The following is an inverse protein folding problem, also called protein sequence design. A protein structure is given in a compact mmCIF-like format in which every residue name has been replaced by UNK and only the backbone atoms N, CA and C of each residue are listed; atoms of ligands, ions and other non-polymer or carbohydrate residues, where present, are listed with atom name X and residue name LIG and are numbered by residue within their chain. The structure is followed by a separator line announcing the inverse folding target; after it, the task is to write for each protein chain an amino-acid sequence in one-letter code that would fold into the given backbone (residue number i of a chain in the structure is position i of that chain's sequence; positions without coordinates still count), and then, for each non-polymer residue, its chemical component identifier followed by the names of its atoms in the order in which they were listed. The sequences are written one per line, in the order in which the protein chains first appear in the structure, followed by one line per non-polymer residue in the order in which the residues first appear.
data_IF_251984624620
#
_entry.id   IF_251984624620
#
_cell.length_a   1.000
_cell.length_b   1.000
_cell.length_c   1.000
_cell.angle_alpha   90.00
_cell.angle_beta   90.00
_cell.angle_gamma   90.00
#
_symmetry.space_group_name_H-M   'P 1'
#
loop_
_entity.id
_entity.type
_entity.pdbx_description
1 polymer ?
#
# COMPACT_ATOMS: atom_id res chain seq x y z
N UNK A 1 1.63 -14.45 31.75
CA UNK A 1 1.08 -13.70 30.92
C UNK A 1 2.12 -12.64 31.25
N UNK A 2 3.51 -12.60 30.69
CA UNK A 2 4.21 -11.57 30.93
C UNK A 2 3.91 -10.29 30.93
N UNK A 3 3.80 -9.44 32.03
CA UNK A 3 2.98 -7.87 32.27
C UNK A 3 3.82 -7.29 31.56
N UNK A 4 3.67 -6.69 29.98
CA UNK A 4 4.44 -6.46 28.98
C UNK A 4 4.31 -4.86 29.39
N UNK A 5 5.68 -4.60 29.41
CA UNK A 5 5.91 -2.94 30.13
C UNK A 5 4.98 -2.15 28.72
N UNK A 6 4.47 -0.85 29.97
CA UNK A 6 4.09 0.24 28.68
C UNK A 6 4.88 0.58 27.35
N UNK A 7 6.00 1.09 27.77
CA UNK A 7 7.16 1.37 26.45
C UNK A 7 6.80 0.11 25.39
N UNK A 8 6.93 -1.41 25.77
CA UNK A 8 6.48 -1.70 24.64
C UNK A 8 5.56 -2.40 24.01
N UNK A 9 4.72 -2.10 24.49
CA UNK A 9 3.35 -1.58 24.01
C UNK A 9 3.29 -0.65 22.96
N UNK A 10 3.78 0.38 23.73
CA UNK A 10 3.98 1.88 22.72
C UNK A 10 4.92 1.72 21.60
N UNK A 11 5.78 1.23 21.70
CA UNK A 11 7.06 0.74 20.43
C UNK A 11 6.78 -0.29 19.30
N UNK A 12 5.61 -1.03 19.93
CA UNK A 12 4.99 -2.38 19.28
C UNK A 12 3.90 -1.45 18.10
N UNK A 13 3.17 -0.87 18.82
CA UNK A 13 2.21 0.44 17.95
C UNK A 13 2.41 0.92 17.45
N UNK A 14 3.90 1.67 17.30
CA UNK A 14 4.38 2.85 16.77
C UNK A 14 4.93 1.72 15.31
N UNK A 15 5.40 0.68 15.25
CA UNK A 15 5.38 -0.12 14.08
C UNK A 15 4.24 0.01 12.92
N UNK A 16 3.21 -0.27 13.30
CA UNK A 16 1.58 -0.49 12.89
C UNK A 16 1.78 1.36 12.21
N UNK A 17 1.82 1.87 12.92
CA UNK A 17 1.09 3.02 12.97
C UNK A 17 2.17 4.04 12.08
N UNK A 18 3.51 3.68 11.93
CA UNK A 18 4.34 4.25 10.78
C UNK A 18 4.51 3.95 9.34
N UNK A 19 3.21 2.87 9.73
CA UNK A 19 3.36 2.46 7.95
C UNK A 19 2.24 3.89 7.64
N UNK A 20 1.23 4.74 7.78
CA UNK A 20 0.71 5.45 8.09
C UNK A 20 1.00 6.57 6.74
N UNK A 21 2.61 6.72 7.20
CA UNK A 21 3.48 7.51 6.48
C UNK A 21 3.32 7.82 5.13
N UNK A 22 3.07 6.37 4.26
CA UNK A 22 3.16 5.82 2.99
C UNK A 22 1.71 6.56 2.85
N UNK A 23 0.77 6.47 3.09
CA UNK A 23 -0.47 7.00 2.76
C UNK A 23 -0.66 8.51 2.83
N UNK A 24 -0.10 9.00 3.84
CA UNK A 24 -0.37 10.25 3.96
C UNK A 24 0.54 11.44 2.79
N UNK A 25 1.87 10.72 2.12
CA UNK A 25 2.18 10.78 1.40
C UNK A 25 1.87 10.89 -0.03
N UNK A 26 0.71 9.54 -0.36
CA UNK A 26 0.56 9.19 -1.41
C UNK A 26 -0.80 10.20 -1.36
N UNK A 27 -1.67 10.64 -0.55
CA UNK A 27 -2.54 11.82 -0.78
C UNK A 27 -2.13 13.01 -1.41
N UNK A 28 -0.89 13.94 -1.27
CA UNK A 28 -0.70 14.75 -1.52
C UNK A 28 0.12 14.55 -3.00
N UNK A 29 0.03 13.57 -3.29
CA UNK A 29 0.23 14.00 -5.23
C UNK A 29 1.81 13.73 -5.14
N UNK A 30 2.79 13.24 -4.21
CA UNK A 30 3.90 13.14 -4.78
C UNK A 30 4.06 11.12 -5.07
N UNK A 31 4.64 11.25 -5.80
CA UNK A 31 4.82 9.87 -6.65
C UNK A 31 5.57 9.20 -5.25
N UNK A 32 3.93 7.81 -5.15
CA UNK A 32 4.45 6.92 -4.59
C UNK A 32 6.11 6.50 -4.68
N UNK A 33 7.16 6.83 -3.63
CA UNK A 33 7.98 6.31 -3.17
C UNK A 33 7.28 5.25 -2.07
N UNK A 34 7.46 3.74 -3.41
CA UNK A 34 6.60 2.94 -2.98
C UNK A 34 6.70 2.27 -2.21
N UNK A 35 7.45 2.37 -1.23
CA UNK A 35 7.84 1.57 0.15
C UNK A 35 7.94 2.94 1.22
N UNK A 36 7.61 4.04 1.30
CA UNK A 36 7.68 4.74 2.37
C UNK A 36 6.42 4.03 4.10
N UNK A 37 5.54 2.72 2.98
CA UNK A 37 5.15 2.39 3.72
C UNK A 37 5.34 1.00 4.64
N UNK A 38 6.33 1.25 4.44
CA UNK A 38 7.49 -0.12 4.82
C UNK A 38 8.66 0.48 5.43
N UNK A 39 9.31 1.38 4.79
CA UNK A 39 10.35 2.27 5.44
C UNK A 39 9.79 2.88 7.15
N UNK A 40 8.97 3.40 7.15
CA UNK A 40 8.66 4.07 8.44
C UNK A 40 8.58 2.61 9.46
N UNK A 41 7.87 1.66 9.20
CA UNK A 41 7.97 0.36 10.34
C UNK A 41 9.12 -0.06 10.48
N UNK A 42 9.69 -0.43 9.48
CA UNK A 42 11.52 -0.77 9.44
C UNK A 42 11.96 -0.09 10.41
N UNK A 43 12.30 1.27 10.46
CA UNK A 43 12.91 2.65 11.00
C UNK A 43 12.92 2.15 12.88
N UNK A 44 11.29 1.86 12.66
CA UNK A 44 11.06 2.10 14.02
C UNK A 44 11.25 0.34 14.94
N UNK A 45 10.84 -0.36 13.93
CA UNK A 45 11.61 -1.95 14.42
C UNK A 45 13.27 -2.21 14.51
N UNK A 46 13.85 -1.45 13.49
CA UNK A 46 14.95 -1.33 13.89
C UNK A 46 15.86 -0.75 14.96
N UNK A 47 15.49 0.24 15.20
CA UNK A 47 15.45 1.20 16.52
C UNK A 47 15.57 -0.15 17.41
N UNK A 48 14.59 -0.74 18.00
CA UNK A 48 13.89 -1.14 19.41
C UNK A 48 14.00 -2.66 19.36
N UNK A 49 14.41 -3.14 17.76
CA UNK A 49 14.09 -5.14 17.95
C UNK A 49 14.52 -5.66 18.63
N UNK A 50 15.84 -4.93 19.32
CA UNK A 50 16.76 -5.74 20.40
C UNK A 50 16.28 -5.87 21.87
N UNK A 51 15.95 -4.72 21.63
CA UNK A 51 15.09 -4.38 23.29
C UNK A 51 14.18 -5.41 24.19
N UNK A 52 12.88 -5.83 23.31
CA UNK A 52 12.02 -6.55 23.85
C UNK A 52 11.24 -7.69 22.39
N UNK A 53 11.39 -8.75 23.02
CA UNK A 53 10.97 -9.86 22.04
C UNK A 53 9.61 -9.48 21.46
N UNK A 54 8.90 -8.74 21.80
CA UNK A 54 7.26 -8.27 21.52
C UNK A 54 7.40 -7.42 20.79
N UNK A 55 8.29 -6.26 20.42
CA UNK A 55 8.20 -5.16 19.59
C UNK A 55 9.19 -5.95 18.76
N UNK A 56 9.66 -6.93 18.95
CA UNK A 56 10.29 -7.83 17.62
C UNK A 56 9.59 -8.66 16.60
N UNK A 57 8.26 -9.20 17.52
CA UNK A 57 7.25 -9.56 16.98
C UNK A 57 6.53 -8.84 16.27
N UNK A 58 6.34 -7.82 16.58
CA UNK A 58 5.07 -6.94 16.41
C UNK A 58 5.66 -5.93 14.80
N UNK A 59 6.97 -5.99 14.93
CA UNK A 59 7.66 -5.04 14.28
C UNK A 59 7.99 -5.75 12.86
N UNK A 60 8.16 -7.34 12.98
CA UNK A 60 8.06 -8.20 11.68
C UNK A 60 6.46 -8.36 11.05
N UNK A 61 5.50 -8.84 12.00
CA UNK A 61 4.22 -8.92 11.64
C UNK A 61 3.85 -7.52 10.35
N UNK A 62 4.54 -6.24 11.37
CA UNK A 62 3.77 -5.00 10.65
C UNK A 62 4.71 -5.00 9.09
N UNK A 63 5.82 -5.18 8.94
CA UNK A 63 6.53 -5.25 7.41
C UNK A 63 6.12 -6.41 6.96
N UNK A 64 5.72 -7.56 7.70
CA UNK A 64 5.48 -8.74 6.78
C UNK A 64 4.01 -8.31 5.76
N UNK A 65 3.50 -7.75 6.68
CA UNK A 65 1.88 -7.21 6.00
C UNK A 65 2.03 -6.08 4.97
N UNK A 66 2.66 -5.21 5.44
CA UNK A 66 3.25 -4.49 4.41
C UNK A 66 3.83 -4.09 2.90
N UNK A 67 4.93 -5.24 3.28
CA UNK A 67 5.35 -6.20 1.82
C UNK A 67 4.60 -6.58 1.44
N UNK A 68 3.33 -7.63 1.82
CA UNK A 68 2.03 -8.45 1.42
C UNK A 68 1.22 -7.39 0.55
N UNK A 69 1.08 -6.22 1.02
CA UNK A 69 0.24 -5.04 0.60
C UNK A 69 0.83 -4.55 -1.13
N UNK A 70 1.53 -4.33 -0.32
CA UNK A 70 2.79 -3.52 -1.52
C UNK A 70 2.81 -4.70 -2.62
N UNK A 71 3.04 -5.82 -2.51
CA UNK A 71 3.24 -6.98 -3.40
C UNK A 71 1.80 -6.91 -4.38
N UNK A 72 0.42 -7.22 -3.62
CA UNK A 72 -0.83 -7.59 -4.12
C UNK A 72 -1.20 -6.19 -4.92
N UNK A 73 -0.81 -4.55 -4.28
CA UNK A 73 -0.84 -3.64 -5.12
C UNK A 73 -0.47 -3.74 -6.53
N UNK A 74 0.93 -4.09 -6.59
CA UNK A 74 1.45 -4.30 -7.85
C UNK A 74 1.32 -5.31 -8.52
N UNK A 75 0.80 -5.67 -8.08
CA UNK A 75 0.32 -7.14 -9.22
C UNK A 75 -1.01 -7.26 -9.59
N UNK A 76 -1.94 -6.13 -8.95
CA UNK A 76 -3.26 -5.53 -9.38
C UNK A 76 -3.04 -4.19 -10.33
N UNK A 77 -2.26 -3.81 -9.82
CA UNK A 77 -1.73 -2.30 -11.01
C UNK A 77 -1.25 -2.94 -11.78
N UNK A 78 -0.03 -4.06 -12.29
CA UNK A 78 0.35 -4.46 -13.72
C UNK A 78 -0.83 -5.39 -14.32
N UNK A 79 -1.49 -6.25 -14.08
CA UNK A 79 -2.83 -7.00 -13.82
C UNK A 79 -3.84 -5.69 -15.14
N UNK A 80 -4.23 -4.88 -14.43
CA UNK A 80 -4.41 -3.37 -14.94
C UNK A 80 -4.06 -2.94 -16.50
N UNK A 81 -2.77 -2.39 -16.34
CA UNK A 81 -2.46 -2.15 -17.35
C UNK A 81 -2.14 -3.15 -18.16
N UNK A 82 -2.10 -4.24 -18.83
CA UNK A 82 -2.39 -5.07 -19.01
C UNK A 82 -3.77 -5.44 -20.00
N UNK A 83 -4.71 -5.63 -18.83
CA UNK A 83 -5.68 -5.52 -19.41
C UNK A 83 -6.45 -4.19 -20.61
N UNK A 84 -5.41 -3.40 -19.68
CA UNK A 84 -6.27 -1.44 -20.39
C UNK A 84 -5.47 -1.60 -21.92
N UNK A 85 -4.11 -2.04 -22.11
CA UNK A 85 -3.27 -2.37 -23.13
C UNK A 85 -3.87 -2.83 -24.57
N UNK A 86 -4.78 -4.62 -24.14
CA UNK A 86 -5.38 -5.23 -24.78
C UNK A 86 -6.33 -4.33 -25.29
N UNK A 87 -7.30 -3.45 -24.74
CA UNK A 87 -8.61 -3.52 -24.75
C UNK A 87 -8.13 -2.22 -25.95
N UNK A 88 -7.10 -1.10 -25.44
CA UNK A 88 -6.99 -0.18 -26.61
C UNK A 88 -6.64 -1.08 -27.50
N UNK A 89 -5.14 -1.55 -27.54
CA UNK A 89 -4.95 -2.43 -28.85
C UNK A 89 -6.01 -3.01 -29.98
N UNK A 90 -6.93 -3.69 -29.00
CA UNK A 90 -8.09 -4.47 -29.72
C UNK A 90 -9.27 -2.87 -30.04
N UNK A 91 -9.37 -1.99 -29.62
CA UNK A 91 -10.05 -0.89 -30.09
C UNK A 91 -9.12 0.03 -31.21
N UNK A 92 -8.09 0.09 -31.43
CA UNK A 92 -7.63 1.02 -32.25
C UNK A 92 -7.09 -0.09 -33.30
N UNK A 93 -7.58 -1.11 -33.47
CA UNK A 93 -7.52 -2.10 -34.90
C UNK A 93 -8.88 -2.37 -35.05
N UNK A 94 -10.03 -2.10 -34.33
CA UNK A 94 -11.43 -1.78 -35.02
C UNK A 94 -12.04 -0.82 -35.30
N UNK A 95 -11.84 0.38 -34.60
CA UNK A 95 -11.83 1.79 -35.24
C UNK A 95 -10.82 2.46 -35.49
N UNK A 96 -11.64 3.17 -36.68
CA UNK A 96 -11.35 4.50 -37.58
C UNK A 96 -11.65 5.54 -36.56
N UNK A 97 -11.39 5.59 -35.13
CA UNK A 97 -11.75 6.83 -34.46
C UNK A 97 -11.66 8.15 -34.74
N UNK A 98 -10.21 8.47 -35.13
CA UNK A 98 -8.99 9.19 -34.89
C UNK A 98 -8.29 9.68 -33.40
N UNK A 99 -8.86 8.54 -32.04
CA UNK A 99 -7.93 8.54 -31.26
C UNK A 99 -8.96 8.88 -30.23
N UNK A 100 -10.06 9.08 -30.28
CA UNK A 100 -11.25 9.24 -29.27
C UNK A 100 -11.32 7.92 -28.23
N UNK A 101 -11.17 6.90 -29.26
CA UNK A 101 -11.55 5.53 -28.07
C UNK A 101 -10.07 5.79 -26.94
N UNK A 102 -8.82 6.20 -27.32
CA UNK A 102 -7.71 6.17 -26.44
C UNK A 102 -7.78 7.45 -25.49
N UNK A 103 -8.19 8.25 -25.64
CA UNK A 103 -9.42 9.44 -25.05
C UNK A 103 -9.82 9.08 -23.90
N UNK A 104 -10.76 8.16 -23.97
CA UNK A 104 -12.10 7.54 -23.01
C UNK A 104 -11.07 6.30 -22.18
N UNK A 105 -10.49 5.54 -22.98
CA UNK A 105 -9.75 4.84 -21.91
C UNK A 105 -8.62 5.13 -21.01
N UNK A 106 -8.04 5.77 -21.39
CA UNK A 106 -7.20 7.31 -20.61
C UNK A 106 -8.21 7.78 -19.47
N UNK A 107 -9.07 8.61 -19.55
CA UNK A 107 -9.74 8.71 -18.58
C UNK A 107 -10.54 7.42 -17.85
N UNK A 108 -11.02 6.54 -17.94
CA UNK A 108 -11.47 5.44 -17.27
C UNK A 108 -9.73 4.60 -16.54
N UNK A 109 -8.74 4.92 -17.02
CA UNK A 109 -7.49 4.46 -16.90
C UNK A 109 -7.24 5.21 -15.33
N UNK A 110 -7.37 6.63 -15.22
CA UNK A 110 -6.96 7.48 -14.48
C UNK A 110 -8.16 6.79 -13.20
N UNK A 111 -9.71 6.90 -13.66
CA UNK A 111 -10.37 6.55 -12.32
C UNK A 111 -9.97 5.88 -11.54
N UNK A 112 -10.22 4.49 -12.10
CA UNK A 112 -9.92 3.46 -11.97
C UNK A 112 -8.63 3.40 -10.93
N UNK A 113 -7.92 3.93 -11.05
CA UNK A 113 -5.92 4.32 -10.09
C UNK A 113 -6.60 4.84 -8.93
N UNK A 114 -7.49 5.99 -9.17
CA UNK A 114 -7.97 6.66 -7.72
C UNK A 114 -8.90 5.93 -6.86
N UNK A 115 -9.83 5.19 -7.70
CA UNK A 115 -10.90 4.16 -6.86
C UNK A 115 -9.79 3.21 -6.30
N UNK A 116 -8.62 2.29 -7.14
CA UNK A 116 -7.96 1.35 -6.71
C UNK A 116 -7.76 1.70 -5.20
N UNK A 117 -6.89 2.94 -5.56
CA UNK A 117 -5.85 3.75 -4.74
C UNK A 117 -6.60 3.90 -3.18
N UNK A 118 -8.29 4.63 -3.03
CA UNK A 118 -8.51 4.58 -2.16
C UNK A 118 -9.06 3.31 -1.65
N UNK A 119 -9.48 2.03 -2.21
CA UNK A 119 -9.67 1.15 -1.66
C UNK A 119 -8.52 0.22 -1.19
N UNK A 120 -7.44 0.08 -1.76
CA UNK A 120 -6.66 0.02 -1.01
C UNK A 120 -6.03 0.38 0.69
N UNK A 121 -6.52 1.44 0.67
CA UNK A 121 -6.34 2.86 1.65
C UNK A 121 -7.07 2.18 2.43
N UNK A 122 -8.35 2.68 2.49
CA UNK A 122 -9.26 1.71 3.56
C UNK A 122 -9.46 0.11 3.45
N UNK A 123 -8.94 -0.54 2.81
CA UNK A 123 -8.46 -2.20 3.65
C UNK A 123 -7.33 -1.90 4.10
N UNK A 124 -6.10 -1.25 3.83
CA UNK A 124 -5.19 -1.07 5.13
C UNK A 124 -5.60 -0.32 5.91
N UNK A 125 -6.13 0.49 6.14
CA UNK A 125 -6.58 1.07 7.59
C UNK A 125 -7.37 0.40 8.10
N UNK A 126 -8.29 -0.71 7.62
CA UNK A 126 -9.15 -1.45 8.58
C UNK A 126 -7.86 -2.60 8.80
N UNK A 127 -7.61 -2.95 7.80
CA UNK A 127 -6.32 -4.12 8.43
C UNK A 127 -5.75 -4.21 9.12
N UNK A 128 -4.99 -2.69 9.31
CA UNK A 128 -4.10 -2.47 10.08
C UNK A 128 -4.60 -2.12 11.75
N UNK A 129 -6.07 -1.55 11.67
CA UNK A 129 -6.40 -1.39 13.11
C UNK A 129 -6.90 -2.95 13.54
N UNK A 130 -6.97 -4.20 13.28
CA UNK A 130 -7.23 -5.61 13.06
C UNK A 130 -6.16 -5.81 13.55
N UNK A 131 -4.68 -5.83 13.39
CA UNK A 131 -3.59 -6.33 14.07
C UNK A 131 -2.78 -5.53 14.76
N UNK A 132 -3.36 -4.39 15.44
CA UNK A 132 -2.93 -3.23 16.41
C UNK A 132 -3.66 -4.01 17.84
N UNK A 133 -4.59 -4.19 17.06
CA UNK A 133 -5.29 -4.77 18.39
C UNK A 133 -5.16 -5.69 19.19
#
# INVERSE_FOLDING_TARGET
MQSLNPEARTWAMLCHLASFLGLILSFIGLPPFAFTNIVGPLIVWLIKKNEDEFIDAHGRESLNFQLSMTLYGIALTVLFFIILFVLILAGAIAANDGGVGALIFGVFGIIWLVILGVIVGLLQLVLLTLHAL
#
